data_IF_241293357994
#
_entry.id   IF_241293357994
#
_cell.length_a   1.000
_cell.length_b   1.000
_cell.length_c   1.000
_cell.angle_alpha   90.00
_cell.angle_beta   90.00
_cell.angle_gamma   90.00
#
_symmetry.space_group_name_H-M   'P 1'
#
loop_
_entity.id
_entity.type
_entity.pdbx_description
1 polymer ?
#
# COMPACT_ATOMS: atom_id res chain seq x y z
N UNK A 1 -12.44 -7.47 5.98
CA UNK A 1 -11.47 -8.68 6.13
C UNK A 1 -10.89 -8.79 4.62
N UNK A 2 -11.93 -8.99 3.82
CA UNK A 2 -11.63 -9.06 2.57
C UNK A 2 -10.25 -7.87 2.11
N UNK A 3 -10.72 -6.60 2.16
CA UNK A 3 -9.76 -5.55 1.12
C UNK A 3 -7.91 -5.80 2.24
N UNK A 4 -8.28 -5.98 3.50
CA UNK A 4 -7.26 -6.11 3.90
C UNK A 4 -6.12 -7.49 3.64
N UNK A 5 -6.85 -8.66 3.02
CA UNK A 5 -6.12 -9.53 2.81
C UNK A 5 -5.89 -9.60 1.24
N UNK A 6 -6.81 -8.76 0.50
CA UNK A 6 -6.42 -8.18 -1.13
C UNK A 6 -4.86 -7.05 -0.98
N UNK A 7 -4.99 -6.23 -0.22
CA UNK A 7 -3.99 -5.40 0.05
C UNK A 7 -2.35 -6.00 0.19
N UNK A 8 -2.52 -7.21 1.40
CA UNK A 8 -1.73 -7.59 1.50
C UNK A 8 -0.92 -8.65 0.22
N UNK A 9 -1.82 -9.35 -0.44
CA UNK A 9 -1.65 -10.36 -1.56
C UNK A 9 -1.07 -9.42 -2.67
N UNK A 10 -1.66 -8.30 -2.48
CA UNK A 10 -1.30 -7.11 -3.59
C UNK A 10 0.02 -6.41 -3.57
N UNK A 11 0.90 -6.54 -2.33
CA UNK A 11 2.08 -5.95 -1.74
C UNK A 11 2.65 -7.37 -1.99
N UNK A 12 2.79 -8.14 -1.36
CA UNK A 12 3.35 -10.14 -1.89
C UNK A 12 3.48 -9.88 -3.49
N UNK A 13 2.90 -9.42 -4.26
CA UNK A 13 2.87 -9.92 -5.78
C UNK A 13 4.09 -8.95 -6.32
N UNK A 14 4.27 -7.34 -5.74
CA UNK A 14 4.75 -6.33 -5.59
C UNK A 14 6.14 -6.60 -5.61
N UNK A 15 6.54 -7.35 -4.81
CA UNK A 15 7.88 -7.69 -3.78
C UNK A 15 8.10 -8.94 -4.80
N UNK A 16 7.68 -9.75 -5.51
CA UNK A 16 7.47 -11.21 -5.66
C UNK A 16 7.80 -12.44 -4.52
N UNK A 17 7.10 -12.27 -3.40
CA UNK A 17 7.29 -13.02 -2.09
C UNK A 17 5.58 -13.98 -2.14
N UNK A 18 6.12 -15.45 -1.94
CA UNK A 18 4.69 -16.30 -2.47
C UNK A 18 4.15 -16.72 -0.69
N UNK A 19 5.41 -16.38 0.27
CA UNK A 19 4.77 -16.41 1.70
C UNK A 19 5.10 -15.59 2.50
N UNK A 20 4.34 -15.09 3.47
CA UNK A 20 4.72 -14.02 4.65
C UNK A 20 6.16 -14.09 4.71
N UNK A 21 6.49 -15.13 5.27
CA UNK A 21 7.79 -15.26 5.91
C UNK A 21 8.58 -15.12 4.75
N UNK A 22 8.43 -15.11 3.54
CA UNK A 22 9.28 -14.62 2.31
C UNK A 22 9.31 -13.27 2.28
N UNK A 23 8.32 -12.44 2.30
CA UNK A 23 8.30 -11.01 2.65
C UNK A 23 8.66 -10.34 3.71
N UNK A 24 8.57 -10.89 4.63
CA UNK A 24 9.21 -10.56 6.23
C UNK A 24 11.39 -11.05 6.01
N UNK A 25 11.86 -11.78 5.40
CA UNK A 25 13.13 -12.11 4.80
C UNK A 25 13.87 -11.19 3.70
N UNK A 26 12.94 -11.03 2.51
CA UNK A 26 13.11 -10.24 1.65
C UNK A 26 12.85 -9.21 0.78
N UNK A 27 11.77 -8.86 1.13
CA UNK A 27 11.54 -7.31 1.23
C UNK A 27 12.27 -6.13 1.73
N UNK A 28 12.46 -4.93 0.89
CA UNK A 28 13.32 -3.91 1.13
C UNK A 28 12.35 -2.45 1.29
N UNK A 29 12.89 -2.07 2.45
CA UNK A 29 12.34 -0.24 2.81
C UNK A 29 13.37 0.50 2.33
N UNK A 30 12.52 1.80 1.58
CA UNK A 30 13.34 2.70 1.30
C UNK A 30 13.08 3.69 2.05
N UNK A 31 13.67 4.84 2.62
CA UNK A 31 13.28 6.05 3.52
C UNK A 31 12.97 6.96 2.48
N UNK A 32 11.39 7.91 2.83
CA UNK A 32 11.19 8.50 1.65
C UNK A 32 11.05 9.92 2.77
N UNK A 33 11.05 11.17 2.40
CA UNK A 33 10.54 12.14 2.44
C UNK A 33 8.89 12.64 2.89
N UNK A 34 8.88 13.89 3.50
CA UNK A 34 7.01 14.32 3.74
C UNK A 34 6.37 14.31 2.72
N UNK A 35 7.66 15.13 1.87
CA UNK A 35 6.87 15.29 0.17
C UNK A 35 6.71 14.09 -0.15
N UNK A 36 7.36 12.91 -0.16
CA UNK A 36 7.33 11.41 -0.88
C UNK A 36 5.99 11.12 0.01
N UNK A 37 5.81 11.28 1.21
CA UNK A 37 4.26 10.64 1.86
C UNK A 37 3.24 11.12 1.31
N UNK A 38 3.08 12.75 0.95
CA UNK A 38 2.13 13.45 0.13
C UNK A 38 1.85 12.83 -1.00
N UNK A 39 3.06 12.50 -1.81
CA UNK A 39 2.79 12.05 -3.50
C UNK A 39 2.34 10.80 -3.30
N UNK A 40 2.33 9.72 -2.13
CA UNK A 40 2.53 8.70 -1.91
C UNK A 40 0.29 8.41 -2.16
N UNK A 41 -0.07 9.30 -1.52
CA UNK A 41 -1.58 9.48 -0.99
C UNK A 41 -2.10 10.52 -1.94
N UNK A 42 -3.67 10.20 -2.21
CA UNK A 42 -4.31 10.68 -3.32
C UNK A 42 -4.09 12.72 -3.20
N UNK A 43 -4.09 12.85 -4.58
CA UNK A 43 -3.10 14.65 -4.12
C UNK A 43 -4.02 15.20 -5.51
N UNK A 44 -4.15 16.20 -5.74
CA UNK A 44 -4.61 17.12 -6.56
C UNK A 44 -6.12 16.76 -7.58
N UNK A 45 -6.80 16.28 -6.59
CA UNK A 45 -7.84 15.83 -6.90
C UNK A 45 -9.14 15.54 -6.23
N UNK A 46 -10.47 15.41 -6.59
CA UNK A 46 -11.49 15.85 -5.49
C UNK A 46 -12.24 14.33 -5.72
N UNK A 47 -12.13 13.55 -4.50
CA UNK A 47 -12.57 12.14 -4.37
C UNK A 47 -14.13 12.27 -4.24
N UNK A 48 -14.52 11.94 -5.92
CA UNK A 48 -15.87 12.22 -5.76
C UNK A 48 -17.19 10.94 -5.23
N UNK A 49 -15.94 9.77 -5.12
CA UNK A 49 -16.65 8.32 -4.24
C UNK A 49 -16.08 7.60 -3.62
N UNK A 50 -16.10 7.54 -2.23
CA UNK A 50 -15.17 7.06 -1.47
C UNK A 50 -14.80 5.16 -1.85
N UNK A 51 -13.57 4.79 -1.61
CA UNK A 51 -13.19 3.89 -2.05
C UNK A 51 -13.10 2.90 -0.87
N UNK A 52 -13.70 1.49 -0.84
CA UNK A 52 -13.75 0.29 0.51
C UNK A 52 -12.43 0.08 1.11
N UNK A 53 -11.21 0.77 0.83
CA UNK A 53 -10.08 0.53 1.19
C UNK A 53 -9.41 1.63 1.49
N UNK A 54 -9.75 2.72 1.14
CA UNK A 54 -9.11 4.16 1.66
C UNK A 54 -9.98 5.11 2.22
N UNK A 55 -9.38 4.57 3.44
CA UNK A 55 -10.39 5.96 4.36
C UNK A 55 -9.54 7.21 4.45
N UNK A 56 -9.75 8.71 4.25
CA UNK A 56 -9.18 9.57 4.74
C UNK A 56 -9.89 10.18 6.93
N UNK A 57 -9.13 10.16 7.14
CA UNK A 57 -9.48 10.86 8.54
C UNK A 57 -9.41 12.37 8.54
#
# INVERSE_FOLDING_TARGET
VQQLIGGLKAGMGYVGCRTIQDMRENARFVRITSAGLRESHVHDVIITKEAPNYWLD
#
